data_IF_733822917152
#
_entry.id   IF_733822917152
#
_cell.length_a   1.000
_cell.length_b   1.000
_cell.length_c   1.000
_cell.angle_alpha   90.00
_cell.angle_beta   90.00
_cell.angle_gamma   90.00
#
_symmetry.space_group_name_H-M   'P 1'
#
loop_
_entity.id
_entity.type
_entity.pdbx_description
1 polymer ?
#
# COMPACT_ATOMS: atom_id res chain seq x y z
N UNK A 1 27.50 -16.10 -3.44
CA UNK A 1 26.47 -14.83 -3.65
C UNK A 1 26.03 -14.51 -2.04
N UNK A 2 27.10 -13.04 -1.96
CA UNK A 2 26.72 -12.22 -0.32
C UNK A 2 25.46 -11.82 -0.41
N UNK A 3 24.74 -12.15 1.08
CA UNK A 3 23.12 -11.87 0.79
C UNK A 3 23.43 -10.56 0.87
N UNK A 4 23.88 -9.83 1.17
CA UNK A 4 24.40 -8.09 1.30
C UNK A 4 24.09 -7.30 0.22
N UNK A 5 23.18 -7.68 -0.52
CA UNK A 5 22.38 -7.66 -1.52
C UNK A 5 21.49 -6.00 -1.54
N UNK A 6 21.21 -5.99 -0.23
CA UNK A 6 20.60 -4.67 0.06
C UNK A 6 21.75 -3.55 0.63
N UNK A 7 22.44 -3.74 1.07
CA UNK A 7 23.75 -3.24 1.55
C UNK A 7 24.42 -2.34 0.26
N UNK A 8 24.64 -3.25 -0.45
CA UNK A 8 25.23 -2.50 -1.69
C UNK A 8 23.95 -2.03 -2.78
N UNK A 9 23.28 -2.01 -2.64
CA UNK A 9 22.17 -1.26 -3.52
C UNK A 9 21.80 -0.01 -2.51
N UNK A 10 21.71 -0.03 -1.70
CA UNK A 10 21.73 1.34 -0.92
C UNK A 10 23.60 2.09 -0.43
N UNK A 11 24.52 1.36 -0.77
CA UNK A 11 25.71 1.73 -1.41
C UNK A 11 26.04 2.61 -2.71
N UNK A 12 25.40 1.93 -3.28
CA UNK A 12 25.72 2.18 -5.13
C UNK A 12 24.48 3.29 -5.08
N UNK A 13 23.55 3.51 -4.21
CA UNK A 13 23.01 4.83 -4.51
C UNK A 13 23.12 5.97 -3.62
N UNK A 14 23.80 5.70 -2.72
CA UNK A 14 24.32 7.16 -1.74
C UNK A 14 26.28 7.43 -2.53
N UNK A 15 26.46 6.47 -3.58
CA UNK A 15 27.65 7.06 -4.03
C UNK A 15 27.88 6.26 -5.53
N UNK A 16 27.00 7.21 -5.92
CA UNK A 16 27.02 6.53 -7.69
C UNK A 16 28.24 6.58 -8.52
N UNK A 17 28.39 5.42 -8.67
CA UNK A 17 29.25 4.79 -9.80
C UNK A 17 29.42 6.10 -11.53
N UNK A 18 30.36 6.80 -11.79
CA UNK A 18 29.96 7.08 -12.77
C UNK A 18 30.46 6.35 -14.40
N UNK A 19 31.71 5.44 -14.30
CA UNK A 19 31.71 4.36 -14.75
C UNK A 19 31.86 3.27 -14.17
N UNK A 20 31.52 2.04 -14.90
CA UNK A 20 31.87 0.96 -14.70
C UNK A 20 30.88 0.56 -13.05
N UNK A 21 29.45 0.95 -13.69
CA UNK A 21 28.85 0.97 -12.66
C UNK A 21 28.03 -0.59 -12.17
N UNK A 22 28.32 -1.57 -12.89
CA UNK A 22 28.62 -3.13 -12.82
C UNK A 22 29.72 -3.62 -11.74
N UNK A 23 30.40 -2.68 -11.42
CA UNK A 23 31.77 -3.52 -10.46
C UNK A 23 31.85 -3.28 -9.11
N UNK A 24 31.97 -4.21 -8.26
CA UNK A 24 32.10 -3.64 -6.70
C UNK A 24 32.54 -2.91 -6.46
N UNK A 25 34.16 -3.08 -7.34
CA UNK A 25 35.03 -1.87 -6.75
C UNK A 25 35.41 -0.70 -7.17
N UNK A 26 34.07 -0.34 -8.21
CA UNK A 26 33.51 1.10 -7.97
C UNK A 26 33.23 1.50 -6.99
N UNK A 27 32.63 1.13 -5.78
CA UNK A 27 31.97 1.05 -5.17
C UNK A 27 32.85 1.39 -3.63
N UNK A 28 32.58 2.09 -2.03
CA UNK A 28 33.48 1.58 -0.96
C UNK A 28 32.54 0.57 -0.52
N UNK A 29 33.47 -0.55 0.30
CA UNK A 29 32.54 -1.59 0.77
C UNK A 29 31.31 -0.82 1.94
N UNK A 30 30.30 -1.64 1.96
CA UNK A 30 29.18 -1.06 2.50
C UNK A 30 29.29 -1.50 4.53
N UNK A 31 30.03 -1.62 4.74
CA UNK A 31 30.60 -1.81 6.22
C UNK A 31 30.99 -0.42 6.46
N UNK A 32 31.69 0.35 5.46
CA UNK A 32 32.64 1.67 6.09
C UNK A 32 31.46 2.93 5.85
N UNK A 33 30.26 2.63 5.10
CA UNK A 33 30.14 4.29 4.55
C UNK A 33 28.92 3.81 5.15
N UNK A 34 27.70 2.20 5.82
CA UNK A 34 26.57 2.20 6.29
C UNK A 34 26.83 1.36 8.12
N UNK A 35 25.75 1.96 9.20
CA UNK A 35 25.69 1.68 9.82
C UNK A 35 24.87 0.23 9.85
N UNK A 36 25.24 -0.82 10.43
CA UNK A 36 24.77 -2.03 10.77
C UNK A 36 24.61 -3.18 11.60
N UNK A 37 24.68 -2.09 12.91
CA UNK A 37 24.78 -2.49 14.18
C UNK A 37 23.41 -3.31 13.90
N UNK A 38 23.22 -4.21 14.74
CA UNK A 38 21.78 -5.34 15.32
C UNK A 38 21.04 -5.38 13.56
N UNK A 39 21.52 -5.42 12.76
CA UNK A 39 21.22 -5.99 10.85
C UNK A 39 21.84 -7.72 10.90
N UNK A 40 20.79 -8.29 10.81
CA UNK A 40 21.06 -9.80 10.20
C UNK A 40 20.68 -9.74 8.63
N UNK A 41 22.07 -10.37 7.93
CA UNK A 41 21.66 -10.82 6.59
C UNK A 41 20.91 -11.88 6.31
N UNK A 42 20.00 -12.22 5.70
CA UNK A 42 19.26 -11.58 4.61
C UNK A 42 18.47 -10.27 5.16
N UNK A 43 18.77 -8.92 4.58
CA UNK A 43 17.65 -8.00 5.15
C UNK A 43 16.49 -8.81 4.96
N UNK A 44 15.25 -8.04 6.10
CA UNK A 44 13.89 -8.20 6.25
C UNK A 44 13.02 -6.72 5.94
N UNK A 45 12.05 -6.90 5.72
CA UNK A 45 10.73 -5.68 5.70
C UNK A 45 10.71 -5.29 7.19
N UNK A 46 11.16 -5.83 8.34
CA UNK A 46 10.77 -5.08 9.52
C UNK A 46 12.54 -4.79 10.12
N UNK A 47 13.55 -4.89 9.90
CA UNK A 47 14.88 -4.60 10.02
C UNK A 47 14.96 -3.39 8.92
N UNK A 48 14.40 -2.63 8.17
CA UNK A 48 14.52 -1.25 7.40
C UNK A 48 14.35 -0.60 8.20
N UNK A 49 13.07 -0.59 8.88
CA UNK A 49 12.84 0.65 9.80
C UNK A 49 14.03 0.94 11.20
N UNK A 50 14.64 0.11 11.28
CA UNK A 50 15.85 0.16 12.38
C UNK A 50 17.33 0.45 11.12
N UNK A 51 17.24 0.01 10.25
CA UNK A 51 18.39 0.62 9.42
C UNK A 51 18.11 1.99 8.99
N UNK A 52 17.04 2.56 8.44
CA UNK A 52 17.09 3.95 8.37
C UNK A 52 17.24 4.70 9.01
N UNK A 53 16.63 4.18 10.93
CA UNK A 53 17.04 5.22 11.69
C UNK A 53 18.65 5.41 11.91
N UNK A 54 19.12 4.30 12.14
CA UNK A 54 20.78 4.14 12.02
C UNK A 54 21.27 4.97 11.53
N UNK A 55 21.10 5.30 9.95
CA UNK A 55 21.85 5.54 9.30
C UNK A 55 21.38 6.68 9.29
N UNK A 56 20.05 7.39 9.21
CA UNK A 56 19.31 8.72 8.93
C UNK A 56 19.16 8.70 7.26
N UNK A 57 18.90 7.61 6.96
CA UNK A 57 17.97 7.11 5.08
C UNK A 57 16.94 7.15 5.55
N UNK A 58 16.02 7.29 4.20
CA UNK A 58 14.59 7.07 3.82
C UNK A 58 14.91 6.21 2.96
N UNK A 59 13.81 5.32 2.79
CA UNK A 59 13.82 3.96 1.88
C UNK A 59 12.84 3.70 1.28
N UNK A 60 11.94 3.81 -0.09
CA UNK A 60 10.89 3.01 -0.31
C UNK A 60 11.66 2.03 -0.93
N UNK A 61 10.70 0.68 -0.81
CA UNK A 61 10.66 -0.38 -1.53
C UNK A 61 10.09 -0.87 -2.64
N UNK A 62 10.05 -1.32 -3.34
CA UNK A 62 8.75 -1.59 -4.91
C UNK A 62 8.74 -2.91 -5.20
N UNK A 63 8.32 -3.17 -6.02
CA UNK A 63 8.02 -5.12 -6.56
C UNK A 63 7.65 -4.90 -7.51
N UNK A 64 8.06 -6.24 -8.34
CA UNK A 64 7.19 -6.28 -9.49
C UNK A 64 6.23 -7.08 -9.79
N UNK A 65 5.16 -6.75 -9.90
CA UNK A 65 4.28 -7.84 -10.09
C UNK A 65 3.56 -7.83 -11.36
N UNK A 66 3.45 -9.57 -11.75
CA UNK A 66 3.31 -9.81 -13.22
C UNK A 66 1.90 -10.28 -13.41
N UNK A 67 0.76 -9.40 -13.52
CA UNK A 67 -0.55 -9.76 -14.05
C UNK A 67 -1.10 -9.33 -15.56
N UNK A 68 -1.59 -10.99 -15.83
CA UNK A 68 -1.49 -10.93 -17.32
C UNK A 68 -0.54 -10.45 -18.40
N UNK A 69 0.38 -11.06 -18.16
CA UNK A 69 1.41 -10.56 -19.24
C UNK A 69 2.10 -9.47 -19.03
N UNK A 70 1.47 -8.33 -18.11
CA UNK A 70 2.01 -7.24 -18.10
C UNK A 70 2.85 -7.30 -16.54
N UNK A 71 4.03 -6.55 -16.38
CA UNK A 71 5.01 -6.39 -15.07
C UNK A 71 4.09 -4.62 -14.82
N UNK A 72 3.93 -4.77 -13.18
CA UNK A 72 3.16 -3.61 -12.72
C UNK A 72 4.76 -3.25 -11.93
N UNK A 73 4.89 -1.91 -11.60
CA UNK A 73 5.63 -1.78 -10.01
C UNK A 73 4.78 -1.12 -9.27
N UNK A 74 4.79 -1.69 -7.93
CA UNK A 74 3.77 -1.72 -7.04
C UNK A 74 4.99 -1.00 -5.61
N UNK A 75 4.41 0.18 -4.64
CA UNK A 75 5.23 -0.03 -3.42
C UNK A 75 4.56 -0.79 -2.56
N UNK A 76 5.52 -1.74 -2.08
CA UNK A 76 5.48 -2.25 -0.98
C UNK A 76 5.78 -1.66 0.25
N UNK A 77 6.42 -1.15 0.63
CA UNK A 77 7.06 -0.19 1.82
C UNK A 77 7.42 1.33 1.21
N UNK A 78 6.75 2.30 1.89
CA UNK A 78 7.08 3.55 1.51
C UNK A 78 7.07 4.18 3.10
N UNK A 79 8.24 5.05 2.95
CA UNK A 79 9.06 5.86 4.16
C UNK A 79 7.92 6.61 4.91
N UNK A 80 8.04 6.64 5.99
CA UNK A 80 6.80 7.93 6.52
C UNK A 80 7.00 9.36 6.72
N UNK A 81 8.33 9.51 6.29
CA UNK A 81 9.29 10.92 6.11
C UNK A 81 10.01 10.91 5.12
N UNK A 82 9.66 11.71 3.91
CA UNK A 82 11.21 11.14 3.42
C UNK A 82 12.49 12.58 3.78
N UNK A 83 13.64 11.58 3.77
CA UNK A 83 14.78 12.35 4.71
C UNK A 83 15.01 12.56 2.96
N UNK A 84 16.67 13.88 3.47
CA UNK A 84 17.35 14.48 2.39
C UNK A 84 18.15 13.30 1.78
N UNK A 85 18.73 12.29 2.34
CA UNK A 85 19.11 11.10 1.97
C UNK A 85 18.22 10.20 1.65
N UNK A 86 17.29 10.18 0.60
CA UNK A 86 16.18 9.23 0.07
C UNK A 86 16.90 8.38 -0.97
N UNK A 87 16.86 6.98 -1.01
CA UNK A 87 16.67 5.68 -1.93
C UNK A 87 15.11 4.91 -1.88
N UNK A 88 15.10 5.10 -3.39
CA UNK A 88 14.02 3.89 -3.98
C UNK A 88 14.82 2.58 -4.28
N UNK A 89 14.41 1.56 -3.64
CA UNK A 89 14.88 0.59 -4.00
C UNK A 89 14.25 -0.97 -4.72
N UNK A 90 14.01 -1.79 -5.78
CA UNK A 90 13.23 -2.51 -6.33
C UNK A 90 13.76 -4.14 -5.25
N UNK A 91 12.32 -4.58 -4.57
CA UNK A 91 12.62 -6.08 -4.53
C UNK A 91 12.45 -7.19 -5.48
N UNK A 92 13.23 -8.15 -5.64
CA UNK A 92 12.58 -8.59 -7.10
C UNK A 92 13.10 -10.17 -6.36
N UNK A 93 11.37 -10.72 -6.52
CA UNK A 93 12.29 -12.16 -5.51
C UNK A 93 11.81 -13.55 -6.72
N UNK A 94 12.30 -14.45 -6.89
CA UNK A 94 12.35 -15.25 -7.45
C UNK A 94 12.05 -16.82 -6.22
N UNK A 95 11.13 -17.93 -6.79
CA UNK A 95 10.80 -18.88 -5.53
C UNK A 95 11.17 -19.24 -4.16
N UNK A 96 12.68 -18.75 -4.07
CA UNK A 96 13.14 -18.83 -2.70
C UNK A 96 14.29 -17.95 -2.71
N UNK A 97 14.73 -17.42 -3.43
CA UNK A 97 15.09 -15.62 -2.93
C UNK A 97 14.91 -14.52 -3.33
N UNK A 98 14.87 -13.50 -2.34
CA UNK A 98 14.72 -12.10 -2.84
C UNK A 98 16.07 -10.98 -3.03
N UNK A 99 16.08 -10.57 -3.42
CA UNK A 99 17.32 -9.32 -3.77
C UNK A 99 17.01 -7.95 -3.85
N UNK A 100 17.64 -6.97 -3.82
CA UNK A 100 17.36 -5.58 -3.35
C UNK A 100 17.91 -5.07 -4.72
N UNK A 101 17.62 -4.25 -5.59
CA UNK A 101 18.19 -3.43 -6.46
C UNK A 101 18.13 -1.92 -6.24
N UNK A 102 18.86 -1.17 -6.75
CA UNK A 102 18.75 0.39 -6.65
C UNK A 102 18.11 0.81 -7.85
N UNK A 103 17.18 1.61 -7.81
CA UNK A 103 16.04 2.05 -8.70
C UNK A 103 16.55 3.79 -8.92
N UNK A 104 17.81 3.75 -10.13
CA UNK A 104 18.41 4.97 -10.68
C UNK A 104 16.92 6.00 -10.77
N UNK A 105 15.81 5.59 -11.20
CA UNK A 105 15.00 6.85 -12.11
C UNK A 105 13.85 5.94 -12.07
N UNK A 106 13.08 6.72 -11.01
CA UNK A 106 11.64 5.52 -11.00
C UNK A 106 10.47 5.95 -12.34
N UNK A 107 11.00 7.31 -12.61
CA UNK A 107 10.38 7.63 -13.91
C UNK A 107 10.75 6.94 -14.99
N UNK A 108 11.56 6.66 -15.50
CA UNK A 108 11.84 5.82 -16.43
C UNK A 108 11.64 4.30 -16.09
N UNK A 109 11.54 3.46 -14.95
CA UNK A 109 11.02 2.08 -14.75
C UNK A 109 9.21 2.25 -14.99
N UNK A 110 8.52 3.35 -14.23
CA UNK A 110 6.92 3.22 -14.43
C UNK A 110 6.39 3.73 -15.62
N UNK A 111 7.38 4.40 -16.14
CA UNK A 111 6.58 5.10 -17.86
C UNK A 111 6.50 3.92 -18.44
N UNK A 112 7.45 3.10 -18.76
CA UNK A 112 7.70 2.03 -19.67
C UNK A 112 6.37 0.60 -19.65
N UNK A 113 5.78 1.17 -18.61
CA UNK A 113 4.11 0.61 -18.52
C UNK A 113 3.09 0.99 -19.08
N UNK A 114 3.27 2.30 -18.90
CA UNK A 114 2.05 3.02 -19.25
C UNK A 114 1.78 3.33 -20.83
N UNK A 115 2.31 4.05 -21.75
CA UNK A 115 2.40 4.23 -22.89
C UNK A 115 3.46 4.35 -23.94
N UNK A 116 3.44 4.02 -25.52
CA UNK A 116 4.55 4.37 -25.97
C UNK A 116 5.27 5.77 -26.38
N UNK A 117 4.63 6.74 -25.70
CA UNK A 117 4.67 8.22 -26.05
C UNK A 117 6.04 8.37 -25.19
N UNK A 118 7.24 9.25 -25.87
CA UNK A 118 8.21 9.69 -25.43
C UNK A 118 7.85 10.94 -24.41
N UNK A 119 6.60 11.23 -24.08
CA UNK A 119 6.97 12.27 -23.49
C UNK A 119 7.37 12.34 -21.98
N UNK A 120 8.19 13.61 -21.29
CA UNK A 120 8.38 13.08 -19.49
C UNK A 120 7.43 13.34 -19.01
N UNK A 121 7.41 11.78 -17.97
CA UNK A 121 6.16 11.55 -16.69
C UNK A 121 6.80 12.12 -15.66
N UNK A 122 6.68 12.43 -14.56
CA UNK A 122 7.19 13.04 -13.08
C UNK A 122 5.99 12.13 -12.29
N UNK A 123 6.36 11.35 -11.81
CA UNK A 123 5.74 10.22 -11.17
C UNK A 123 6.46 11.11 -9.35
N UNK A 124 5.38 10.79 -8.92
CA UNK A 124 5.24 10.81 -7.18
C UNK A 124 5.72 9.01 -6.74
N UNK A 125 6.89 9.05 -5.89
CA UNK A 125 7.66 8.08 -5.18
C UNK A 125 6.27 7.05 -4.41
N UNK A 126 5.55 8.19 -3.36
CA UNK A 126 4.50 7.54 -2.71
C UNK A 126 3.47 6.74 -3.44
N UNK A 127 2.94 7.25 -4.19
CA UNK A 127 1.31 6.69 -4.66
C UNK A 127 1.42 6.58 -6.13
N UNK A 128 2.89 6.65 -6.85
CA UNK A 128 2.82 6.01 -8.54
C UNK A 128 2.07 7.27 -9.37
N UNK A 129 0.94 7.98 -8.74
CA UNK A 129 0.81 8.88 -9.33
C UNK A 129 1.28 9.37 -10.22
N UNK A 130 1.33 10.20 -12.02
CA UNK A 130 2.08 10.76 -12.99
C UNK A 130 1.76 12.13 -13.47
N UNK A 131 2.31 13.08 -13.28
CA UNK A 131 2.20 14.53 -13.26
C UNK A 131 2.84 14.99 -14.89
N UNK A 132 1.96 15.83 -15.57
CA UNK A 132 2.94 16.43 -17.16
C UNK A 132 4.40 17.63 -16.41
N UNK A 133 4.45 17.96 -15.33
CA UNK A 133 4.77 18.76 -14.95
C UNK A 133 5.48 19.00 -12.93
N UNK A 134 6.85 19.19 -12.77
CA UNK A 134 7.13 18.77 -11.79
C UNK A 134 6.39 20.15 -10.62
N UNK A 135 5.95 20.82 -10.96
CA UNK A 135 5.18 21.98 -10.23
C UNK A 135 3.84 21.47 -9.82
N UNK A 136 3.13 20.77 -10.87
CA UNK A 136 1.78 19.84 -9.97
C UNK A 136 2.40 18.46 -9.24
N UNK A 137 3.72 18.13 -9.63
CA UNK A 137 4.01 16.87 -9.12
C UNK A 137 4.39 17.56 -7.02
N UNK A 138 5.08 18.84 -7.18
CA UNK A 138 5.62 19.16 -6.20
C UNK A 138 4.16 19.74 -4.98
N UNK A 139 3.15 20.50 -5.84
CA UNK A 139 1.94 20.59 -5.34
C UNK A 139 1.30 19.13 -5.14
N UNK A 140 1.25 18.23 -5.28
CA UNK A 140 0.51 16.57 -4.98
C UNK A 140 1.17 16.36 -3.82
N UNK A 141 2.70 16.48 -3.76
CA UNK A 141 3.46 15.99 -2.78
C UNK A 141 3.04 16.23 -1.66
N UNK A 142 2.47 17.13 -1.05
CA UNK A 142 2.31 17.87 0.02
C UNK A 142 1.07 17.58 0.82
N UNK A 143 0.20 17.23 -0.10
CA UNK A 143 -1.07 16.78 0.32
C UNK A 143 -1.35 14.91 0.37
N UNK A 144 -0.04 14.16 -0.29
CA UNK A 144 0.16 12.90 -0.33
C UNK A 144 0.88 12.34 0.52
N UNK A 145 1.11 13.30 1.26
CA UNK A 145 2.21 12.81 2.41
C UNK A 145 1.46 12.72 3.85
N UNK A 146 0.37 13.33 3.71
CA UNK A 146 -0.52 13.88 5.00
C UNK A 146 -1.89 12.85 5.14
N UNK A 147 -1.90 12.10 3.49
CA UNK A 147 -3.37 11.58 3.44
C UNK A 147 -2.81 9.86 3.27
N UNK A 148 -1.94 9.21 2.96
CA UNK A 148 -1.79 8.16 1.63
C UNK A 148 -1.06 6.87 2.75
N UNK A 149 -1.48 6.31 3.73
CA UNK A 149 -1.54 5.28 4.40
C UNK A 149 -1.49 3.96 3.60
N UNK A 150 -1.83 3.75 2.58
CA UNK A 150 -2.47 2.67 1.19
C UNK A 150 -2.43 3.09 0.15
N UNK A 151 -1.59 2.39 -0.56
CA UNK A 151 -1.73 2.19 -2.27
C UNK A 151 -3.30 2.24 -2.70
N UNK A 152 -3.99 3.33 -3.29
CA UNK A 152 -5.33 2.79 -3.59
C UNK A 152 -5.36 2.41 -5.60
N UNK A 153 -6.05 1.09 -5.47
CA UNK A 153 -5.25 -0.11 -6.88
C UNK A 153 -6.60 0.13 -7.57
N UNK A 154 -7.18 1.53 -7.90
CA UNK A 154 -8.46 1.17 -9.03
C UNK A 154 -8.30 -0.15 -9.98
N UNK A 155 -9.95 -0.71 -9.80
CA UNK A 155 -9.95 -1.27 -10.97
C UNK A 155 -9.65 -0.85 -12.34
N UNK A 156 -9.65 -2.30 -13.52
CA UNK A 156 -9.08 -1.82 -14.61
C UNK A 156 -10.35 -2.30 -15.28
N UNK A 157 -10.49 -1.67 -17.29
CA UNK A 157 -11.70 -2.51 -17.49
C UNK A 157 -11.78 -3.71 -17.71
N UNK A 158 -11.04 -4.45 -17.55
CA UNK A 158 -10.93 -5.90 -17.33
C UNK A 158 -11.14 -6.83 -16.18
N UNK A 159 -11.08 -5.59 -15.05
CA UNK A 159 -11.48 -6.03 -13.41
C UNK A 159 -12.27 -5.50 -13.19
N UNK A 160 -13.17 -4.96 -13.61
CA UNK A 160 -14.57 -3.97 -13.19
C UNK A 160 -15.01 -3.84 -12.21
N UNK A 161 -15.44 -5.69 -11.80
CA UNK A 161 -15.92 -6.19 -10.69
C UNK A 161 -15.55 -6.64 -9.69
N UNK A 162 -15.30 -6.22 -8.78
CA UNK A 162 -14.48 -6.08 -7.02
C UNK A 162 -15.10 -7.02 -6.47
N UNK A 163 -14.95 -7.97 -5.59
CA UNK A 163 -15.82 -9.01 -4.91
C UNK A 163 -14.85 -8.95 -3.58
N UNK A 164 -15.52 -8.72 -2.54
CA UNK A 164 -14.65 -8.84 -1.04
C UNK A 164 -14.28 -10.47 -1.30
N UNK A 165 -12.83 -10.62 -0.67
CA UNK A 165 -12.35 -12.04 -1.05
C UNK A 165 -12.24 -12.53 0.56
N UNK A 166 -11.80 -11.47 1.16
CA UNK A 166 -11.10 -11.78 2.55
C UNK A 166 -11.79 -11.06 3.77
N UNK A 167 -13.00 -11.47 3.96
CA UNK A 167 -13.72 -11.11 5.06
C UNK A 167 -13.51 -10.24 6.54
N UNK A 168 -12.34 -11.08 6.78
CA UNK A 168 -11.96 -11.07 8.02
C UNK A 168 -10.82 -10.06 7.86
N UNK A 169 -10.51 -9.79 7.00
CA UNK A 169 -9.43 -8.34 6.75
C UNK A 169 -10.21 -6.57 6.41
N UNK A 170 -11.28 -6.85 7.11
CA UNK A 170 -12.38 -5.75 6.74
C UNK A 170 -11.86 -4.78 7.85
N UNK A 171 -11.32 -3.40 7.81
CA UNK A 171 -11.21 -2.43 8.82
C UNK A 171 -12.21 -1.98 9.40
N UNK A 172 -12.36 -1.91 10.94
CA UNK A 172 -13.03 -1.56 11.57
C UNK A 172 -14.26 -0.34 10.98
N UNK A 173 -15.52 -0.73 10.97
CA UNK A 173 -16.25 0.39 10.77
C UNK A 173 -16.25 1.41 11.71
N UNK A 174 -16.36 2.36 11.49
CA UNK A 174 -16.14 3.70 12.64
C UNK A 174 -17.22 3.91 13.13
N UNK A 175 -18.44 3.82 12.58
CA UNK A 175 -19.77 3.90 13.69
C UNK A 175 -21.18 2.36 13.20
N UNK A 176 -21.65 1.75 14.21
CA UNK A 176 -22.40 0.99 13.39
C UNK A 176 -23.58 1.22 14.83
N UNK A 177 -24.87 0.77 14.01
CA UNK A 177 -26.18 1.29 14.74
C UNK A 177 -26.75 -0.25 15.21
N UNK A 178 -27.23 -0.26 15.98
CA UNK A 178 -27.55 -1.75 16.33
C UNK A 178 -29.27 -1.15 17.03
N UNK A 179 -30.11 -2.06 16.17
CA UNK A 179 -31.60 -1.28 16.38
C UNK A 179 -32.54 -2.27 16.89
N UNK A 180 -33.20 -2.39 17.55
CA UNK A 180 -33.80 -3.60 17.49
C UNK A 180 -35.71 -2.48 17.40
N UNK A 181 -36.71 -3.74 17.41
CA UNK A 181 -38.00 -3.33 17.11
C UNK A 181 -38.80 -4.26 17.95
N UNK A 182 -39.30 -3.63 18.91
CA UNK A 182 -40.45 -4.25 19.80
C UNK A 182 -42.26 -4.42 18.98
N UNK A 183 -42.41 -4.98 18.62
CA UNK A 183 -44.14 -5.73 17.63
C UNK A 183 -45.00 -5.88 18.83
N UNK A 184 -46.13 -5.06 18.78
CA UNK A 184 -47.71 -5.91 18.66
C UNK A 184 -47.59 -6.50 18.13
N UNK A 185 -48.44 -7.85 18.17
CA UNK A 185 -48.72 -8.56 17.32
C UNK A 185 -50.19 -8.54 17.23
N UNK A 186 -50.82 -8.29 16.05
CA UNK A 186 -52.01 -8.20 15.77
C UNK A 186 -52.77 -9.57 14.75
N UNK A 187 -54.01 -9.77 15.51
CA UNK A 187 -54.56 -11.18 14.78
C UNK A 187 -55.33 -10.28 13.34
N UNK A 188 -54.49 -11.62 12.12
CA UNK A 188 -55.39 -11.21 10.90
C UNK A 188 -56.31 -12.51 10.84
N UNK A 189 -57.30 -11.70 10.14
CA UNK A 189 -58.41 -12.92 10.24
C UNK A 189 -58.14 -14.11 9.09
N UNK A 190 -58.68 -14.99 8.80
CA UNK A 190 -58.30 -15.73 7.82
C UNK A 190 -58.82 -15.55 6.61
N UNK A 191 -58.17 -15.58 5.58
CA UNK A 191 -58.91 -15.47 4.14
C UNK A 191 -59.44 -17.13 3.89
N UNK A 192 -60.94 -17.23 3.88
CA UNK A 192 -61.62 -18.30 3.65
C UNK A 192 -60.72 -18.97 1.80
N UNK A 193 -60.48 -18.19 1.26
CA UNK A 193 -59.93 -18.37 -0.16
C UNK A 193 -58.71 -19.26 -0.23
N UNK A 194 -57.73 -18.93 0.63
CA UNK A 194 -56.54 -19.43 0.62
C UNK A 194 -55.94 -20.01 1.94
N UNK A 195 -55.51 -21.29 1.61
CA UNK A 195 -54.91 -22.30 2.73
C UNK A 195 -53.77 -22.07 3.25
N UNK A 196 -53.44 -20.85 3.21
CA UNK A 196 -52.30 -20.13 4.17
C UNK A 196 -52.84 -18.80 3.95
N UNK A 197 -52.84 -18.49 5.42
CA UNK A 197 -53.42 -17.53 5.42
C UNK A 197 -51.61 -17.15 6.73
N UNK A 198 -51.34 -15.55 7.12
CA UNK A 198 -50.73 -14.88 7.65
C UNK A 198 -51.04 -14.89 9.22
N UNK A 199 -51.01 -15.42 10.37
CA UNK A 199 -51.52 -15.78 11.62
C UNK A 199 -51.75 -14.20 12.17
N UNK A 200 -50.58 -13.68 12.36
CA UNK A 200 -49.83 -12.02 12.84
C UNK A 200 -49.61 -11.38 12.49
N UNK A 201 -49.96 -10.10 12.37
CA UNK A 201 -49.24 -9.25 11.96
C UNK A 201 -48.18 -8.20 12.74
N UNK A 202 -47.26 -8.10 12.74
CA UNK A 202 -46.28 -7.10 13.75
C UNK A 202 -45.95 -5.68 13.22
N UNK A 203 -47.15 -4.75 14.16
CA UNK A 203 -47.17 -3.55 14.09
C UNK A 203 -46.00 -3.09 14.99
N UNK A 204 -45.42 -2.19 14.38
CA UNK A 204 -44.32 -1.60 15.36
C UNK A 204 -44.30 -0.81 16.57
N UNK A 205 -44.23 -0.89 18.03
CA UNK A 205 -44.89 -0.31 18.94
C UNK A 205 -43.79 0.42 19.62
N UNK A 206 -42.51 0.22 19.51
CA UNK A 206 -41.29 0.50 19.52
C UNK A 206 -40.19 0.27 19.06
N UNK A 207 -39.10 1.48 19.12
CA UNK A 207 -37.84 1.39 18.73
C UNK A 207 -36.69 1.18 19.48
N UNK A 208 -36.25 0.33 20.26
CA UNK A 208 -34.79 0.66 20.68
C UNK A 208 -33.46 1.16 19.58
N UNK A 209 -32.59 1.55 19.56
CA UNK A 209 -31.02 1.35 18.99
C UNK A 209 -30.14 2.38 19.65
N UNK A 210 -28.73 2.22 19.64
CA UNK A 210 -27.46 1.90 20.47
C UNK A 210 -26.68 2.12 19.02
N UNK A 211 -25.65 3.68 18.96
CA UNK A 211 -24.67 3.72 18.29
C UNK A 211 -23.95 3.04 19.14
N UNK A 212 -22.45 2.52 17.75
CA UNK A 212 -21.23 2.28 18.82
C UNK A 212 -20.48 2.84 17.56
N UNK A 213 -19.40 3.78 18.28
CA UNK A 213 -18.25 4.65 17.93
C UNK A 213 -17.04 3.72 18.14
N UNK A 214 -16.59 3.36 16.90
CA UNK A 214 -15.08 2.62 17.10
C UNK A 214 -13.91 2.84 17.68
N UNK A 215 -14.09 4.52 17.34
CA UNK A 215 -12.64 5.37 17.64
C UNK A 215 -13.04 6.06 19.09
N UNK A 216 -13.89 6.21 19.42
CA UNK A 216 -14.32 6.98 21.17
C UNK A 216 -15.34 6.58 21.42
N UNK A 217 -15.92 5.66 22.64
CA UNK A 217 -16.62 5.17 23.60
C UNK A 217 -17.39 6.62 24.01
N UNK A 218 -17.26 7.61 24.17
CA UNK A 218 -17.71 8.84 24.81
C UNK A 218 -19.08 9.27 23.27
N UNK A 219 -18.49 9.17 22.07
CA UNK A 219 -19.68 9.17 21.00
C UNK A 219 -20.53 7.91 21.10
N UNK A 220 -20.80 7.06 21.57
CA UNK A 220 -21.68 5.54 21.74
C UNK A 220 -22.62 6.02 22.64
#
# INVERSE_FOLDING_TARGET
MDNACFAWSVTAALHPAQKNADLESSYPHYTSVLDLTDIEFPMTLDQIKKFENHNSISINLYSIEKKNKKLAILPIRVTDQKMDRHVNLLYVHNDNVGHFAWIKNLSRLVSSQINRHHGQKYFCDRCLHYFSSNEKLAAHTVDCQEMNDCAIKLPSDNDKWLAFKNHNRKEQVPFVVYADLECTLEKMEADPETSRYTYQHHCVFSIGYYVRCSYDESLS
#
